data_IF_944165290240
#
_entry.id   IF_944165290240
#
_cell.length_a   1.000
_cell.length_b   1.000
_cell.length_c   1.000
_cell.angle_alpha   90.00
_cell.angle_beta   90.00
_cell.angle_gamma   90.00
#
_symmetry.space_group_name_H-M   'P 1'
#
loop_
_entity.id
_entity.type
_entity.pdbx_description
1 polymer ?
#
# COMPACT_ATOMS: atom_id res chain seq x y z
N UNK A 1 -63.64 10.08 40.16
CA UNK A 1 -62.47 10.16 40.86
C UNK A 1 -61.23 9.00 40.78
N UNK A 2 -60.98 8.71 39.48
CA UNK A 2 -60.43 8.17 38.94
C UNK A 2 -60.12 7.93 37.20
N UNK A 3 -58.99 8.88 37.02
CA UNK A 3 -59.22 9.50 35.32
C UNK A 3 -57.84 10.44 35.20
N UNK A 4 -56.83 10.80 36.02
CA UNK A 4 -56.10 11.66 35.55
C UNK A 4 -54.58 11.92 36.13
N UNK A 5 -54.13 10.25 36.28
CA UNK A 5 -52.95 10.34 36.63
C UNK A 5 -51.72 9.63 35.72
N UNK A 6 -52.28 8.54 34.52
CA UNK A 6 -51.57 7.68 33.44
C UNK A 6 -51.21 9.01 32.69
N UNK A 7 -51.43 10.19 32.32
CA UNK A 7 -51.47 11.23 31.08
C UNK A 7 -49.67 11.62 31.57
N UNK A 8 -49.24 12.20 32.72
CA UNK A 8 -47.95 12.65 33.06
C UNK A 8 -46.79 11.80 33.05
N UNK A 9 -47.20 10.00 33.49
CA UNK A 9 -45.88 9.36 33.25
C UNK A 9 -45.22 9.09 31.81
N UNK A 10 -46.36 9.31 30.53
CA UNK A 10 -45.55 9.45 29.42
C UNK A 10 -44.74 9.99 28.86
N UNK A 11 -45.09 11.80 28.76
CA UNK A 11 -44.53 12.37 28.70
C UNK A 11 -43.30 13.00 29.12
N UNK A 12 -42.98 12.02 30.56
CA UNK A 12 -41.40 12.42 31.06
C UNK A 12 -40.20 11.42 30.59
N UNK A 13 -41.50 10.12 29.81
CA UNK A 13 -40.43 9.23 29.93
C UNK A 13 -40.11 9.94 28.13
N UNK A 14 -40.69 10.13 27.00
CA UNK A 14 -40.70 11.03 26.07
C UNK A 14 -39.80 11.64 26.12
N UNK A 15 -39.79 12.45 26.60
CA UNK A 15 -38.50 13.71 26.33
C UNK A 15 -37.63 13.37 27.62
N UNK A 16 -37.28 12.41 28.18
CA UNK A 16 -35.86 11.85 28.59
C UNK A 16 -35.17 10.93 27.38
N UNK A 17 -36.03 10.36 26.61
CA UNK A 17 -35.56 9.49 25.36
C UNK A 17 -35.06 10.92 24.24
N UNK A 18 -35.86 11.79 24.11
CA UNK A 18 -35.34 12.71 23.09
C UNK A 18 -34.08 13.32 23.51
N UNK A 19 -34.21 13.54 24.30
CA UNK A 19 -33.01 14.43 25.24
C UNK A 19 -31.58 13.72 24.88
N UNK A 20 -31.75 12.17 25.66
CA UNK A 20 -30.62 11.09 25.74
C UNK A 20 -30.61 11.38 24.09
N UNK A 21 -31.22 10.94 23.69
CA UNK A 21 -30.88 11.17 22.16
C UNK A 21 -30.46 12.28 20.93
N UNK A 22 -30.49 13.57 21.42
CA UNK A 22 -30.11 14.41 21.30
C UNK A 22 -28.62 14.79 21.90
N UNK A 23 -28.30 14.85 22.91
CA UNK A 23 -27.18 14.60 23.77
C UNK A 23 -25.92 13.29 23.25
N UNK A 24 -26.70 12.68 22.60
CA UNK A 24 -25.28 11.14 21.82
C UNK A 24 -25.28 11.74 20.75
N UNK A 25 -26.27 12.25 20.06
CA UNK A 25 -26.36 13.11 18.83
C UNK A 25 -24.88 14.59 18.06
N UNK A 26 -25.13 15.14 19.80
CA UNK A 26 -23.87 16.26 19.66
C UNK A 26 -22.68 15.69 20.07
N UNK A 27 -22.94 14.58 20.90
CA UNK A 27 -21.81 13.92 21.64
C UNK A 27 -20.92 13.26 19.99
N UNK A 28 -21.67 12.54 19.24
CA UNK A 28 -20.98 11.97 18.04
C UNK A 28 -20.15 12.69 17.06
N UNK A 29 -21.62 14.16 16.80
CA UNK A 29 -20.68 15.05 15.82
C UNK A 29 -19.65 15.95 16.64
N UNK A 30 -19.24 15.99 17.84
CA UNK A 30 -18.28 16.48 18.81
C UNK A 30 -16.80 15.49 18.36
N UNK A 31 -16.83 14.61 18.56
CA UNK A 31 -16.22 12.82 18.22
C UNK A 31 -15.75 13.32 16.86
N UNK A 32 -16.52 13.28 15.74
CA UNK A 32 -16.29 12.96 14.28
C UNK A 32 -15.34 14.99 14.10
N UNK A 33 -16.10 15.85 14.64
CA UNK A 33 -15.29 17.01 14.58
C UNK A 33 -13.89 17.10 14.76
N UNK A 34 -13.52 16.34 15.66
CA UNK A 34 -11.94 16.47 16.22
C UNK A 34 -11.51 15.27 15.78
N UNK A 35 -11.82 14.20 14.62
CA UNK A 35 -10.97 12.98 13.90
C UNK A 35 -10.80 13.66 12.09
N UNK A 36 -12.26 14.55 12.19
CA UNK A 36 -11.48 15.23 10.98
C UNK A 36 -10.65 16.14 10.70
N UNK A 37 -10.55 17.14 12.04
CA UNK A 37 -9.37 18.14 12.43
C UNK A 37 -8.19 16.81 12.79
N UNK A 38 -8.37 16.26 13.39
CA UNK A 38 -6.62 15.34 13.14
C UNK A 38 -6.05 14.95 12.14
N UNK A 39 -6.99 14.47 11.42
CA UNK A 39 -6.87 13.97 9.72
C UNK A 39 -6.13 15.16 9.07
N UNK A 40 -6.99 16.34 8.99
CA UNK A 40 -6.75 17.71 8.56
C UNK A 40 -5.12 18.26 9.50
N UNK A 41 -5.12 18.30 10.47
CA UNK A 41 -3.60 18.28 11.23
C UNK A 41 -2.68 17.52 10.67
N UNK A 42 -2.88 16.17 10.57
CA UNK A 42 -2.24 15.58 9.91
C UNK A 42 -1.35 15.61 8.64
N UNK A 43 -2.73 15.97 7.64
CA UNK A 43 -2.27 16.43 6.60
C UNK A 43 -1.34 17.49 6.20
N UNK A 44 -1.67 18.58 6.94
CA UNK A 44 -1.47 19.82 7.12
C UNK A 44 -0.01 19.90 7.57
N UNK A 45 0.62 19.14 8.55
CA UNK A 45 2.48 18.82 8.75
C UNK A 45 2.67 18.23 8.16
N UNK A 46 2.26 17.72 7.42
CA UNK A 46 3.13 17.40 5.92
C UNK A 46 3.25 18.59 4.65
N UNK A 47 2.34 19.62 4.77
CA UNK A 47 2.02 20.46 4.08
C UNK A 47 3.07 21.63 4.42
N UNK A 48 3.62 21.36 5.70
CA UNK A 48 4.85 22.96 5.89
C UNK A 48 6.13 22.52 5.95
N UNK A 49 6.23 21.84 5.31
CA UNK A 49 7.84 21.89 4.65
C UNK A 49 8.18 22.08 3.62
N UNK A 50 7.48 23.83 3.39
CA UNK A 50 8.51 24.52 2.97
C UNK A 50 9.85 24.80 3.14
N UNK A 51 10.36 24.24 2.54
CA UNK A 51 12.36 24.55 2.66
C UNK A 51 12.93 25.30 2.16
N UNK A 52 13.92 26.06 3.03
CA UNK A 52 15.02 26.74 2.61
C UNK A 52 15.48 25.75 1.81
N UNK A 53 16.48 26.11 0.83
CA UNK A 53 16.89 25.88 0.11
C UNK A 53 18.59 25.93 0.28
N UNK A 54 18.82 24.81 1.45
CA UNK A 54 19.81 23.93 1.66
C UNK A 54 20.40 22.87 0.91
N UNK A 55 21.23 22.67 1.01
CA UNK A 55 22.62 21.84 -0.01
C UNK A 55 21.90 20.23 0.76
N UNK A 56 20.43 19.78 -0.54
CA UNK A 56 19.87 18.56 -0.30
C UNK A 56 20.68 17.59 -0.29
N UNK A 57 21.27 16.49 0.85
CA UNK A 57 21.86 15.76 0.43
C UNK A 57 21.04 14.33 0.15
N UNK A 58 20.83 14.04 -1.22
CA UNK A 58 19.98 12.92 -1.72
C UNK A 58 20.46 11.64 -0.61
N UNK A 59 19.55 11.17 -0.35
CA UNK A 59 20.10 9.71 0.32
C UNK A 59 18.81 8.74 0.23
N UNK A 60 18.46 8.52 -0.52
CA UNK A 60 17.41 7.21 -0.91
C UNK A 60 18.14 5.81 -0.96
N UNK A 61 17.04 4.94 -0.15
CA UNK A 61 17.14 3.64 -0.51
C UNK A 61 17.37 2.98 -1.77
N UNK A 62 18.20 2.42 -1.91
CA UNK A 62 18.01 1.66 -3.30
C UNK A 62 17.88 0.27 -2.93
N UNK A 63 16.79 -0.34 -3.88
CA UNK A 63 16.88 -1.67 -3.55
C UNK A 63 16.38 -2.85 -4.91
N UNK A 64 16.97 -3.80 -4.61
CA UNK A 64 16.70 -4.66 -6.59
C UNK A 64 14.96 -4.86 -6.49
N UNK A 65 14.82 -5.47 -8.12
CA UNK A 65 13.75 -5.27 -7.98
C UNK A 65 12.81 -4.10 -7.42
N UNK A 66 12.53 -3.30 -7.83
CA UNK A 66 11.90 -1.87 -7.21
C UNK A 66 10.35 -2.13 -8.13
N UNK A 67 10.05 -2.65 -9.15
CA UNK A 67 8.76 -3.13 -9.11
C UNK A 67 8.00 -3.81 -7.87
N UNK A 68 8.60 -4.13 -7.36
CA UNK A 68 7.60 -4.66 -5.65
C UNK A 68 7.46 -3.99 -4.70
N UNK A 69 7.33 -2.47 -5.36
CA UNK A 69 7.14 -1.43 -4.09
C UNK A 69 5.93 -0.88 -4.87
N UNK A 70 5.60 -0.72 -6.68
CA UNK A 70 4.83 0.00 -6.81
C UNK A 70 3.43 -0.58 -6.80
N UNK A 71 2.43 -0.08 -6.61
CA UNK A 71 0.84 -0.15 -6.19
C UNK A 71 0.23 -0.92 -7.52
N UNK A 72 -0.55 -1.94 -7.61
CA UNK A 72 -0.26 -2.73 -8.88
C UNK A 72 -2.43 -1.98 -9.22
N UNK A 73 -2.63 -1.95 -8.24
CA UNK A 73 -4.13 -2.16 -8.38
C UNK A 73 -4.47 -0.14 -8.46
N UNK A 74 -5.84 -0.22 -8.95
CA UNK A 74 -6.72 1.14 -9.18
C UNK A 74 -7.22 1.91 -7.56
N UNK A 75 -7.57 0.94 -6.96
CA UNK A 75 -8.24 0.81 -5.47
C UNK A 75 -7.22 1.94 -4.57
N UNK A 76 -6.42 1.09 -4.20
CA UNK A 76 -5.42 1.65 -3.58
C UNK A 76 -4.39 2.47 -3.70
N UNK A 77 -4.46 2.87 -5.41
CA UNK A 77 -3.59 3.96 -6.11
C UNK A 77 -4.38 4.92 -5.98
N UNK A 78 -5.77 4.81 -6.15
CA UNK A 78 -6.42 6.30 -6.21
C UNK A 78 -6.86 6.66 -5.27
N UNK A 79 -6.40 6.37 -3.70
CA UNK A 79 -6.13 6.82 -2.03
C UNK A 79 -5.20 6.58 -1.68
N UNK A 80 -4.06 7.25 -2.82
CA UNK A 80 -2.32 7.63 -2.12
C UNK A 80 -1.57 6.67 -2.43
N UNK A 81 -1.52 5.16 -2.67
CA UNK A 81 -1.36 3.85 -2.44
C UNK A 81 -1.43 3.32 -1.15
N UNK A 82 -2.45 3.08 -0.33
CA UNK A 82 -3.09 2.95 0.70
C UNK A 82 -3.88 1.61 0.92
N UNK A 83 -3.07 1.04 1.77
CA UNK A 83 -3.99 -0.87 1.08
C UNK A 83 -3.56 -1.49 2.50
N UNK A 84 -2.69 -1.67 3.51
CA UNK A 84 -2.50 -2.30 4.50
C UNK A 84 -3.33 -2.23 5.26
N UNK A 85 -4.73 -1.73 5.84
CA UNK A 85 -5.67 -1.92 7.01
C UNK A 85 -7.24 -1.37 6.32
N UNK A 86 -7.41 -0.49 4.97
CA UNK A 86 -8.28 -0.46 4.41
C UNK A 86 -9.11 -1.70 4.21
N UNK A 87 -10.38 -1.46 3.71
CA UNK A 87 -11.28 -2.92 3.27
C UNK A 87 -10.99 -3.67 2.85
N UNK A 88 -10.92 -4.51 3.13
CA UNK A 88 -11.11 -6.02 1.97
C UNK A 88 -10.98 -5.91 0.80
N UNK A 89 -10.08 -6.05 -0.54
CA UNK A 89 -9.94 -6.21 -2.03
C UNK A 89 -9.51 -7.46 -2.55
N UNK A 90 -10.28 -7.42 -3.74
CA UNK A 90 -9.69 -9.06 -4.74
C UNK A 90 -7.95 -8.82 -4.58
N UNK A 91 -7.23 -7.73 -4.47
CA UNK A 91 -6.00 -6.96 -4.45
C UNK A 91 -5.53 -7.17 -3.32
N UNK A 92 -5.87 -7.52 -2.44
CA UNK A 92 -5.47 -7.52 -1.12
C UNK A 92 -3.86 -8.12 -0.86
N UNK A 93 -3.48 -9.85 -1.69
CA UNK A 93 -2.45 -9.78 -1.76
C UNK A 93 -1.26 -9.40 -1.48
N UNK A 94 -1.28 -8.07 -2.45
CA UNK A 94 -0.24 -7.15 -2.46
C UNK A 94 -0.01 -6.52 -1.15
N UNK A 95 -1.27 -5.86 -0.35
CA UNK A 95 -1.49 -4.80 0.41
C UNK A 95 -1.12 -5.70 1.86
N UNK A 96 -2.09 -6.76 2.16
CA UNK A 96 -2.27 -7.48 3.44
C UNK A 96 -3.21 -8.56 2.79
N UNK A 97 -2.16 -9.78 2.86
CA UNK A 97 -2.77 -11.02 2.51
C UNK A 97 -3.67 -11.78 3.55
N UNK A 98 -4.02 -11.06 5.02
CA UNK A 98 -4.74 -11.36 5.86
C UNK A 98 -5.99 -10.75 5.88
N UNK A 99 -6.11 -10.25 5.15
CA UNK A 99 -7.44 -9.17 5.11
C UNK A 99 -8.47 -10.50 4.11
N UNK A 100 -8.11 -11.20 3.23
CA UNK A 100 -9.10 -12.06 2.96
C UNK A 100 -9.40 -13.42 3.66
N UNK A 101 -9.03 -13.67 4.89
CA UNK A 101 -9.74 -14.22 5.32
C UNK A 101 -11.16 -13.52 6.30
N UNK A 102 -11.21 -12.12 6.06
CA UNK A 102 -12.73 -11.33 6.42
C UNK A 102 -13.41 -10.90 5.31
N UNK A 103 -12.84 -11.57 4.38
CA UNK A 103 -14.13 -11.34 3.01
C UNK A 103 -15.00 -12.32 3.19
N UNK A 104 -16.46 -11.62 3.17
CA UNK A 104 -17.50 -12.42 3.26
C UNK A 104 -17.76 -12.89 2.14
N UNK A 105 -17.12 -13.25 0.71
CA UNK A 105 -17.59 -13.88 -0.84
C UNK A 105 -16.65 -14.99 -0.43
N UNK A 106 -16.99 -16.72 -1.26
CA UNK A 106 -16.28 -17.81 -1.02
C UNK A 106 -15.12 -17.71 -1.85
N UNK A 107 -14.66 -16.78 -2.96
CA UNK A 107 -13.61 -16.10 -4.18
C UNK A 107 -14.04 -15.54 -5.22
N UNK A 108 -12.67 -15.13 -5.26
CA UNK A 108 -12.57 -13.65 -6.34
C UNK A 108 -11.25 -14.03 -7.10
N UNK A 109 -11.35 -12.96 -8.59
CA UNK A 109 -10.15 -13.00 -9.38
C UNK A 109 -10.40 -11.23 -9.52
N UNK A 110 -9.04 -11.07 -9.73
CA UNK A 110 -8.93 -9.00 -9.82
C UNK A 110 -7.58 -9.43 -10.93
N UNK A 111 -7.66 -8.50 -12.04
CA UNK A 111 -6.85 -8.31 -13.36
C UNK A 111 -6.77 -6.54 -13.18
N UNK A 112 -5.41 -5.89 -12.64
CA UNK A 112 -5.25 -4.53 -12.63
C UNK A 112 -4.12 -4.97 -14.27
N UNK A 113 -4.10 -3.62 -14.74
CA UNK A 113 -3.28 -3.23 -16.00
C UNK A 113 -2.88 -1.43 -15.39
N UNK A 114 -1.51 -1.26 -15.55
CA UNK A 114 -1.08 0.27 -15.27
C UNK A 114 0.04 0.54 -16.31
N UNK A 115 -0.19 1.05 -17.41
CA UNK A 115 0.44 1.74 -18.14
C UNK A 115 1.34 2.64 -17.66
N UNK A 116 2.73 2.35 -17.17
CA UNK A 116 3.57 3.09 -16.45
C UNK A 116 4.47 3.84 -17.50
N UNK A 117 5.05 5.46 -16.34
CA UNK A 117 5.64 6.13 -17.61
C UNK A 117 5.35 6.95 -18.49
N UNK A 118 3.80 6.55 -18.89
CA UNK A 118 3.81 7.00 -20.20
C UNK A 118 4.05 8.35 -20.91
N UNK A 119 3.97 9.67 -19.78
CA UNK A 119 4.29 10.33 -20.23
C UNK A 119 6.08 10.66 -20.68
N UNK A 120 6.75 9.75 -20.61
CA UNK A 120 8.29 9.47 -21.11
C UNK A 120 8.36 8.76 -21.93
N UNK A 121 8.06 7.01 -21.82
CA UNK A 121 7.91 5.86 -22.62
C UNK A 121 6.53 5.22 -22.76
N UNK A 122 6.34 4.81 -23.89
CA UNK A 122 5.16 4.30 -24.08
C UNK A 122 4.72 2.14 -24.08
N UNK A 123 5.75 1.86 -23.83
CA UNK A 123 6.04 0.64 -24.06
C UNK A 123 6.51 -0.21 -21.84
N UNK A 124 6.27 0.51 -21.14
CA UNK A 124 6.37 0.26 -19.72
C UNK A 124 5.40 -0.12 -18.98
N UNK A 125 4.80 -1.27 -18.78
CA UNK A 125 3.39 -1.51 -18.11
C UNK A 125 3.30 -1.95 -17.33
N UNK A 126 2.58 -2.50 -16.25
CA UNK A 126 2.62 -3.58 -14.84
C UNK A 126 1.14 -4.09 -15.60
N UNK A 127 1.20 -5.26 -15.44
CA UNK A 127 0.22 -6.35 -15.27
C UNK A 127 0.11 -7.24 -13.91
N UNK A 128 -0.76 -7.36 -12.72
CA UNK A 128 -1.40 -7.46 -11.78
C UNK A 128 -2.56 -8.26 -11.93
N UNK A 129 -2.48 -9.81 -11.67
CA UNK A 129 -3.33 -11.01 -11.47
C UNK A 129 -3.40 -11.23 -9.99
N UNK A 130 -4.60 -11.46 -9.13
CA UNK A 130 -4.48 -11.52 -8.14
C UNK A 130 -6.00 -12.36 -7.92
N UNK A 131 -5.85 -13.73 -6.70
CA UNK A 131 -6.84 -13.98 -6.43
C UNK A 131 -6.92 -14.97 -5.03
N UNK A 132 -8.27 -15.23 -4.34
CA UNK A 132 -8.18 -16.21 -3.68
C UNK A 132 -9.59 -16.82 -3.35
N UNK A 133 -9.66 -17.64 -2.56
CA UNK A 133 -10.67 -18.98 -2.22
C UNK A 133 -10.45 -18.94 -1.15
N UNK A 134 -11.61 -19.36 -0.24
CA UNK A 134 -11.99 -19.64 1.31
C UNK A 134 -12.45 -20.67 1.42
N UNK A 135 -11.46 -21.77 1.77
CA UNK A 135 -12.14 -23.14 2.01
C UNK A 135 -13.09 -23.22 3.33
N UNK A 136 -12.79 -22.75 4.23
CA UNK A 136 -13.67 -22.47 5.49
C UNK A 136 -13.07 -21.87 6.39
N UNK A 137 -14.22 -21.37 7.34
CA UNK A 137 -13.51 -20.54 8.35
C UNK A 137 -12.57 -21.79 9.43
N UNK A 138 -12.80 -22.93 9.46
CA UNK A 138 -11.26 -24.01 9.60
C UNK A 138 -10.29 -24.16 9.20
N UNK A 139 -10.27 -23.87 7.89
CA UNK A 139 -9.63 -24.41 7.08
C UNK A 139 -8.54 -23.08 6.56
N UNK A 140 -8.83 -22.28 6.65
CA UNK A 140 -8.79 -20.58 6.06
C UNK A 140 -8.83 -20.11 4.74
N UNK A 141 -8.34 -19.61 4.13
CA UNK A 141 -7.89 -18.81 2.77
C UNK A 141 -6.89 -19.06 2.04
N UNK A 142 -6.98 -19.47 0.88
CA UNK A 142 -5.50 -19.79 0.17
C UNK A 142 -5.29 -18.86 -1.00
N UNK A 143 -4.74 -17.84 -1.37
CA UNK A 143 -4.68 -16.84 -2.15
C UNK A 143 -3.74 -16.90 -3.01
N UNK A 144 -3.58 -16.01 -4.49
CA UNK A 144 -2.22 -16.09 -5.45
C UNK A 144 -2.29 -15.03 -5.90
N UNK A 145 -0.90 -14.87 -6.62
CA UNK A 145 -1.10 -13.23 -7.28
C UNK A 145 0.33 -13.63 -8.53
N UNK A 146 0.36 -12.85 -9.65
CA UNK A 146 0.99 -12.88 -10.54
C UNK A 146 1.07 -11.42 -10.83
N UNK A 147 2.37 -11.06 -10.71
CA UNK A 147 2.90 -9.79 -11.13
C UNK A 147 3.81 -9.55 -12.58
N UNK A 148 3.85 -9.03 -13.62
CA UNK A 148 4.52 -8.64 -14.75
C UNK A 148 4.38 -7.11 -14.91
N UNK A 149 5.69 -6.69 -14.79
CA UNK A 149 6.81 -5.60 -14.77
C UNK A 149 7.13 -5.50 -16.19
N UNK A 150 7.05 -4.90 -17.35
CA UNK A 150 7.71 -4.77 -18.40
C UNK A 150 8.70 -3.32 -18.60
N UNK A 151 9.80 -3.36 -18.91
CA UNK A 151 10.35 -2.38 -18.70
C UNK A 151 10.44 -1.67 -20.20
N UNK A 152 9.61 -2.40 -21.44
CA UNK A 152 10.01 -1.74 -22.55
C UNK A 152 10.93 -2.61 -23.23
N UNK A 153 11.40 -1.95 -24.41
CA UNK A 153 12.13 -2.48 -25.38
C UNK A 153 13.29 -1.07 -25.39
N UNK A 154 14.54 -2.15 -25.23
CA UNK A 154 16.05 -1.07 -25.22
C UNK A 154 16.89 -1.52 -26.48
N UNK A 155 16.90 -0.65 -27.54
CA UNK A 155 17.86 -0.88 -28.62
C UNK A 155 19.26 -0.89 -27.95
N UNK A 156 19.95 -1.90 -27.91
CA UNK A 156 21.17 -2.19 -27.11
C UNK A 156 22.36 -1.84 -28.81
N UNK A 157 23.42 -0.96 -28.42
CA UNK A 157 24.45 -0.11 -29.34
C UNK A 157 25.34 -0.17 -28.72
N UNK A 158 26.70 -0.18 -29.91
CA UNK A 158 27.84 -0.32 -29.46
C UNK A 158 28.75 0.84 -29.48
N UNK A 159 30.12 1.31 -28.97
CA UNK A 159 31.03 2.70 -29.07
C UNK A 159 30.25 3.55 -30.35
N UNK A 160 30.04 2.53 -31.18
CA UNK A 160 29.90 3.06 -32.89
C UNK A 160 28.88 3.84 -33.00
N UNK A 161 27.85 3.37 -32.11
CA UNK A 161 26.44 3.51 -32.31
C UNK A 161 25.36 2.70 -33.31
N UNK A 162 26.54 1.57 -33.32
CA UNK A 162 25.49 0.32 -34.68
C UNK A 162 24.71 -0.45 -33.50
N UNK A 163 23.79 -0.67 -33.92
CA UNK A 163 23.10 -1.82 -32.76
C UNK A 163 23.65 -3.45 -33.18
N UNK A 164 23.60 -3.33 -31.68
CA UNK A 164 23.73 -4.51 -31.56
C UNK A 164 22.55 -5.98 -31.47
N UNK A 165 21.21 -5.39 -31.19
CA UNK A 165 19.72 -5.90 -31.21
C UNK A 165 18.97 -5.41 -30.16
N UNK A 166 17.94 -5.85 -29.85
CA UNK A 166 17.08 -5.53 -29.02
C UNK A 166 16.71 -5.81 -27.62
N UNK A 167 16.34 -6.02 -26.43
CA UNK A 167 16.22 -6.06 -25.25
C UNK A 167 15.11 -6.04 -24.89
N UNK A 168 14.22 -6.72 -23.81
CA UNK A 168 13.49 -6.22 -23.19
C UNK A 168 12.98 -7.34 -22.02
N UNK A 169 13.91 -5.85 -20.94
CA UNK A 169 13.80 -6.43 -19.57
C UNK A 169 12.47 -6.15 -18.66
N UNK A 170 12.48 -7.22 -17.78
CA UNK A 170 11.41 -7.22 -17.25
C UNK A 170 11.72 -7.95 -15.91
N UNK A 171 10.82 -7.66 -14.53
CA UNK A 171 10.25 -8.06 -13.30
C UNK A 171 9.12 -8.33 -13.22
N UNK A 172 9.16 -9.95 -12.40
CA UNK A 172 8.00 -10.51 -12.46
C UNK A 172 8.07 -11.30 -10.82
N UNK A 173 6.83 -11.50 -10.51
CA UNK A 173 6.67 -12.16 -9.05
C UNK A 173 5.69 -13.15 -9.08
N UNK A 174 5.62 -14.20 -8.70
CA UNK A 174 4.70 -15.05 -8.15
C UNK A 174 4.33 -15.30 -6.91
N UNK A 175 3.25 -15.16 -6.03
CA UNK A 175 3.07 -15.46 -4.84
C UNK A 175 2.02 -16.24 -4.62
N UNK A 176 2.10 -16.83 -3.61
CA UNK A 176 1.06 -17.44 -2.60
C UNK A 176 1.14 -17.54 -1.52
N UNK A 177 -0.53 -17.49 -0.98
CA UNK A 177 -0.81 -17.24 0.20
C UNK A 177 -1.82 -17.70 1.19
N UNK A 178 -1.46 -17.88 2.30
CA UNK A 178 -2.52 -18.57 2.77
C UNK A 178 -2.90 -17.66 4.34
N UNK A 179 -4.54 -17.19 4.56
CA UNK A 179 -4.48 -16.46 5.49
C UNK A 179 -5.60 -17.32 6.55
N UNK A 180 -6.02 -17.00 7.78
CA UNK A 180 -6.31 -17.23 9.21
C UNK A 180 -7.09 -16.40 9.81
N UNK A 181 -8.62 -16.04 9.83
CA UNK A 181 -9.01 -15.63 11.19
C UNK A 181 -8.88 -16.45 12.12
N UNK A 182 -7.94 -15.97 13.31
CA UNK A 182 -7.45 -16.44 14.68
C UNK A 182 -8.37 -15.80 15.52
N UNK A 183 -9.11 -14.82 15.66
CA UNK A 183 -9.97 -14.80 16.68
C UNK A 183 -11.53 -13.38 15.69
N UNK A 184 -12.33 -13.26 16.29
CA UNK A 184 -13.16 -12.55 15.68
C UNK A 184 -13.12 -11.44 15.15
N UNK A 185 -12.00 -10.45 15.42
CA UNK A 185 -12.11 -9.08 14.90
C UNK A 185 -10.58 -9.52 14.01
N UNK A 186 -9.99 -10.44 14.19
CA UNK A 186 -8.19 -10.76 14.02
C UNK A 186 -7.74 -11.82 13.13
N UNK A 187 -7.08 -11.59 11.98
CA UNK A 187 -6.66 -12.84 11.03
C UNK A 187 -5.45 -11.91 10.94
N UNK A 188 -4.41 -13.68 10.69
CA UNK A 188 -3.33 -13.56 10.39
C UNK A 188 -2.67 -13.83 8.70
N UNK A 189 -1.63 -13.83 7.68
CA UNK A 189 -1.75 -14.26 6.94
C UNK A 189 -0.15 -14.31 6.58
N UNK A 190 0.19 -15.56 5.97
CA UNK A 190 1.40 -15.12 5.09
C UNK A 190 1.58 -15.59 4.07
N UNK A 191 2.61 -14.85 2.82
CA UNK A 191 3.44 -15.27 1.35
C UNK A 191 4.09 -15.31 1.44
N UNK A 192 4.03 -16.46 0.68
CA UNK A 192 5.63 -16.84 -0.36
C UNK A 192 5.95 -16.56 -1.69
N UNK A 193 6.35 -15.77 -2.22
CA UNK A 193 7.22 -15.06 -3.22
C UNK A 193 7.93 -15.19 -3.56
N UNK A 194 7.62 -16.30 -5.17
CA UNK A 194 9.07 -16.34 -6.17
C UNK A 194 9.48 -15.06 -7.04
N UNK A 195 10.53 -14.27 -7.17
CA UNK A 195 10.89 -13.57 -8.21
C UNK A 195 11.78 -13.59 -8.74
N UNK A 196 11.49 -13.40 -10.46
CA UNK A 196 12.58 -13.27 -11.49
C UNK A 196 12.81 -11.84 -12.08
N UNK A 197 14.20 -11.29 -12.29
CA UNK A 197 14.25 -9.91 -12.96
C UNK A 197 15.34 -9.93 -14.04
N UNK A 198 15.03 -9.76 -14.95
CA UNK A 198 15.74 -10.03 -16.37
C UNK A 198 16.27 -8.25 -16.96
N UNK A 199 16.93 -7.12 -16.11
CA UNK A 199 17.64 -6.15 -16.41
C UNK A 199 18.66 -5.94 -17.52
N UNK A 200 19.65 -7.15 -17.81
CA UNK A 200 20.81 -6.83 -18.50
C UNK A 200 20.60 -8.14 -19.40
N UNK A 201 19.37 -8.02 -20.51
CA UNK A 201 19.23 -9.34 -21.53
C UNK A 201 20.66 -9.40 -22.31
N UNK A 202 21.07 -10.43 -23.00
CA UNK A 202 22.42 -11.10 -23.46
C UNK A 202 23.35 -10.28 -23.41
N UNK A 203 23.99 -9.45 -22.15
CA UNK A 203 25.28 -8.75 -21.82
C UNK A 203 25.97 -10.15 -21.03
N UNK A 204 27.33 -10.27 -21.91
CA UNK A 204 28.00 -11.51 -20.97
C UNK A 204 28.53 -11.10 -19.50
N UNK A 205 28.18 -12.15 -18.68
CA UNK A 205 28.68 -12.08 -17.38
C UNK A 205 27.28 -11.52 -16.62
N UNK A 206 25.94 -11.59 -17.48
CA UNK A 206 24.98 -11.22 -16.71
C UNK A 206 24.18 -11.96 -16.67
N UNK A 207 23.04 -12.23 -15.78
CA UNK A 207 22.19 -13.45 -15.86
C UNK A 207 20.77 -12.89 -15.09
N UNK A 208 20.06 -13.34 -15.36
CA UNK A 208 18.48 -13.30 -14.61
C UNK A 208 18.59 -13.36 -13.09
N UNK A 209 18.15 -12.51 -12.38
CA UNK A 209 18.39 -12.55 -10.82
C UNK A 209 17.44 -12.96 -10.61
N UNK A 210 17.37 -14.32 -9.75
CA UNK A 210 16.17 -14.56 -8.98
C UNK A 210 16.25 -14.63 -7.67
N UNK A 211 14.81 -14.57 -7.09
CA UNK A 211 14.85 -14.44 -5.46
C UNK A 211 13.78 -15.73 -5.04
N UNK A 212 13.84 -15.50 -3.43
CA UNK A 212 12.79 -15.78 -2.86
C UNK A 212 12.54 -15.26 -2.03
N UNK A 213 11.15 -14.52 -1.64
CA UNK A 213 10.74 -14.00 -0.04
C UNK A 213 9.32 -14.29 0.42
N UNK A 214 9.09 -13.80 1.55
CA UNK A 214 7.90 -14.54 2.65
C UNK A 214 7.52 -12.79 2.56
N UNK A 215 6.07 -13.04 3.35
CA UNK A 215 5.17 -11.64 3.75
C UNK A 215 4.95 -12.54 4.77
N UNK A 216 4.41 -11.46 5.90
CA UNK A 216 4.35 -12.10 7.33
C UNK A 216 3.01 -10.36 7.63
N UNK A 217 1.45 -10.98 7.53
CA UNK A 217 0.88 -9.65 7.71
C UNK A 217 -0.40 -9.90 8.58
N UNK A 218 -0.96 -8.79 9.20
CA UNK A 218 -2.04 -9.12 9.99
C UNK A 218 -3.28 -8.20 9.91
N UNK A 219 -4.29 -8.50 9.77
CA UNK A 219 -5.27 -7.19 10.31
C UNK A 219 -6.34 -7.87 11.32
N UNK A 220 -6.87 -6.48 12.09
CA UNK A 220 -8.18 -6.54 12.64
C UNK A 220 -8.97 -5.53 12.50
N UNK A 221 -10.36 -5.70 12.48
CA UNK A 221 -11.43 -5.16 11.76
C UNK A 221 -12.85 -5.30 12.54
N UNK A 222 -12.78 -4.23 13.44
CA UNK A 222 -14.02 -4.46 14.30
C UNK A 222 -15.06 -3.53 13.65
N UNK A 223 -16.48 -4.06 13.65
CA UNK A 223 -17.78 -3.16 13.38
C UNK A 223 -17.89 -2.75 14.59
N UNK A 224 -18.20 -1.34 15.24
CA UNK A 224 -18.69 -0.19 15.95
C UNK A 224 -20.37 0.58 15.65
N UNK A 225 -21.18 -0.05 16.34
CA UNK A 225 -22.71 1.03 15.85
C UNK A 225 -22.82 1.82 16.57
N UNK A 226 -23.28 2.80 15.29
CA UNK A 226 -23.55 4.02 15.84
C UNK A 226 -24.54 4.32 15.33
N UNK A 227 -25.08 6.04 15.34
CA UNK A 227 -26.67 6.48 15.34
C UNK A 227 -27.04 6.20 13.61
N UNK A 228 -26.29 6.12 13.23
CA UNK A 228 -25.96 5.97 11.65
C UNK A 228 -25.87 4.71 10.70
N UNK A 229 -25.76 3.68 11.25
CA UNK A 229 -25.42 2.17 10.96
C UNK A 229 -24.00 1.85 11.44
N UNK A 230 -23.37 0.60 11.19
CA UNK A 230 -22.65 0.35 11.46
C UNK A 230 -21.20 0.65 10.86
N UNK A 231 -20.40 1.42 11.69
CA UNK A 231 -19.10 2.05 11.32
C UNK A 231 -17.81 0.54 11.59
N UNK A 232 -16.59 1.11 10.83
CA UNK A 232 -15.76 0.10 10.97
C UNK A 232 -14.38 0.77 11.17
N UNK A 233 -13.51 -0.11 12.50
CA UNK A 233 -12.43 0.31 12.54
C UNK A 233 -11.34 -0.97 11.89
N UNK A 234 -10.52 -0.15 11.13
CA UNK A 234 -9.61 -1.64 10.63
C UNK A 234 -8.39 -0.84 11.25
N UNK A 235 -7.36 -2.17 11.59
CA UNK A 235 -6.01 -1.77 11.61
C UNK A 235 -5.21 -2.69 11.20
N UNK A 236 -4.13 -2.81 10.81
CA UNK A 236 -3.20 -3.49 10.13
C UNK A 236 -1.73 -3.30 10.03
N UNK A 237 -0.91 -4.58 10.02
CA UNK A 237 0.47 -4.56 9.50
C UNK A 237 1.13 -5.56 8.59
N UNK A 238 2.04 -4.97 7.79
CA UNK A 238 2.40 -5.50 7.03
C UNK A 238 3.84 -5.59 6.88
N UNK A 239 5.05 -6.97 7.18
CA UNK A 239 6.23 -6.66 6.47
C UNK A 239 6.38 -7.61 5.17
N UNK A 240 6.38 -6.87 4.46
CA UNK A 240 6.54 -7.55 2.43
C UNK A 240 8.20 -7.42 2.93
N UNK A 241 8.45 -8.70 1.61
CA UNK A 241 9.55 -9.13 0.98
C UNK A 241 10.63 -9.83 1.55
N UNK A 242 10.63 -9.83 2.53
CA UNK A 242 11.15 -10.88 3.61
C UNK A 242 12.77 -11.59 3.00
N UNK A 243 13.15 -11.31 2.24
CA UNK A 243 13.68 -12.33 1.15
C UNK A 243 15.38 -12.07 0.79
N UNK A 244 15.95 -13.14 -0.10
CA UNK A 244 17.06 -13.23 -0.39
C UNK A 244 17.54 -12.19 -0.76
N UNK A 245 18.80 -11.95 -0.69
CA UNK A 245 19.38 -10.68 -1.82
C UNK A 245 19.18 -11.43 -3.39
N UNK A 246 19.01 -10.13 -4.35
CA UNK A 246 18.79 -10.02 -5.46
C UNK A 246 20.40 -10.10 -6.25
N UNK A 247 20.91 -10.74 -7.33
CA UNK A 247 22.14 -10.81 -7.92
C UNK A 247 22.18 -11.21 -9.68
N UNK A 248 22.41 -10.53 -10.52
CA UNK A 248 22.61 -10.43 -11.59
C UNK A 248 24.19 -11.13 -12.23
N UNK A 249 24.89 -10.96 -11.41
CA UNK A 249 26.64 -11.09 -11.82
C UNK A 249 26.74 -12.53 -10.99
N UNK A 250 26.21 -13.73 -10.51
CA UNK A 250 26.69 -14.65 -9.97
C UNK A 250 27.41 -14.65 -8.48
N UNK A 251 26.59 -13.41 -7.67
CA UNK A 251 27.47 -13.29 -6.33
C UNK A 251 28.44 -12.05 -6.60
N UNK A 252 28.87 -11.48 -7.64
CA UNK A 252 30.14 -10.43 -6.96
C UNK A 252 29.25 -9.62 -6.36
N UNK A 253 27.65 -9.03 -6.67
CA UNK A 253 27.34 -7.58 -6.25
C UNK A 253 25.65 -7.99 -5.83
N UNK A 254 25.58 -7.95 -4.67
CA UNK A 254 24.19 -8.29 -4.45
C UNK A 254 23.17 -7.11 -3.76
N UNK A 255 21.84 -6.68 -4.11
CA UNK A 255 21.26 -5.91 -3.87
C UNK A 255 19.89 -6.53 -2.99
N UNK A 256 19.44 -6.23 -2.08
CA UNK A 256 18.52 -6.23 -0.93
C UNK A 256 17.38 -6.19 -1.64
N UNK A 257 15.85 -7.33 -1.27
CA UNK A 257 14.63 -6.43 -2.05
C UNK A 257 13.92 -5.59 -1.38
N UNK A 258 13.20 -5.21 -1.68
CA UNK A 258 12.58 -4.26 -0.59
C UNK A 258 11.76 -4.54 0.14
N UNK A 259 12.23 -4.92 1.58
CA UNK A 259 11.63 -5.33 2.54
C UNK A 259 10.83 -3.76 3.07
N UNK A 260 9.78 -4.23 3.22
CA UNK A 260 9.14 -3.06 3.82
C UNK A 260 8.27 -3.33 5.01
N UNK A 261 8.00 -2.52 6.19
CA UNK A 261 7.22 -2.73 7.09
C UNK A 261 6.32 -1.62 7.02
N UNK A 262 4.83 -2.04 6.53
CA UNK A 262 3.72 -1.22 6.64
C UNK A 262 2.70 -1.13 8.05
N UNK A 263 2.44 0.01 8.74
CA UNK A 263 1.34 -0.03 9.31
C UNK A 263 0.08 0.85 8.89
N UNK A 264 -1.11 0.36 9.29
CA UNK A 264 -2.34 1.13 8.28
C UNK A 264 -3.65 1.30 9.68
N UNK A 265 -4.38 2.20 9.53
CA UNK A 265 -5.47 2.65 10.27
C UNK A 265 -6.35 3.18 8.98
N UNK A 266 -7.58 2.54 9.65
CA UNK A 266 -8.71 2.60 8.44
C UNK A 266 -9.75 3.21 9.71
N UNK A 267 -11.01 4.05 9.13
CA UNK A 267 -12.08 4.27 9.80
C UNK A 267 -13.08 4.39 8.61
N UNK A 268 -14.24 3.39 8.74
CA UNK A 268 -15.58 3.71 7.74
C UNK A 268 -16.49 3.84 9.07
N UNK A 269 -17.07 5.20 8.03
CA UNK A 269 -18.01 6.31 9.24
C UNK A 269 -19.24 6.12 7.90
N UNK A 270 -20.48 5.70 8.26
CA UNK A 270 -21.60 5.51 7.76
C UNK A 270 -22.80 7.04 7.98
N UNK A 271 -23.01 7.58 6.76
CA UNK A 271 -23.92 9.11 7.32
C UNK A 271 -25.39 8.40 7.08
N UNK A 272 -25.88 7.43 6.44
CA UNK A 272 -27.13 6.75 6.28
C UNK A 272 -26.56 5.38 5.80
N UNK A 273 -27.91 4.70 5.13
CA UNK A 273 -27.91 3.49 5.05
C UNK A 273 -27.16 3.02 3.80
N UNK A 274 -27.06 4.64 2.45
CA UNK A 274 -26.39 4.48 1.36
C UNK A 274 -25.35 5.23 0.82
N UNK A 275 -24.71 6.05 2.32
CA UNK A 275 -23.59 7.24 2.39
C UNK A 275 -23.00 6.43 3.57
N UNK A 276 -21.46 5.98 2.85
CA UNK A 276 -20.24 5.79 3.92
C UNK A 276 -19.23 6.81 3.54
N UNK A 277 -18.21 7.10 4.25
CA UNK A 277 -16.96 7.82 4.05
C UNK A 277 -16.00 6.37 4.90
N UNK A 278 -14.72 6.38 4.15
CA UNK A 278 -13.40 6.13 4.79
C UNK A 278 -12.21 6.66 4.35
N UNK A 279 -11.73 6.74 5.88
CA UNK A 279 -10.57 7.35 5.71
C UNK A 279 -9.37 6.39 6.02
N UNK A 280 -8.35 6.35 5.87
CA UNK A 280 -7.05 5.48 5.36
C UNK A 280 -6.29 6.08 5.94
N UNK A 281 -5.31 5.34 6.15
CA UNK A 281 -3.98 5.90 7.03
C UNK A 281 -2.93 5.14 6.71
N UNK A 282 -1.80 4.77 6.44
CA UNK A 282 -0.43 3.72 6.09
C UNK A 282 0.91 4.73 6.28
N UNK A 283 1.52 4.37 7.36
CA UNK A 283 3.04 4.52 7.36
C UNK A 283 3.85 3.29 6.76
N UNK A 284 4.65 3.30 6.30
CA UNK A 284 6.07 2.40 5.45
C UNK A 284 7.04 2.86 5.53
N UNK A 285 7.77 2.31 5.81
CA UNK A 285 9.13 1.93 6.19
C UNK A 285 10.02 1.00 5.51
N UNK A 286 11.25 1.31 4.11
CA UNK A 286 11.54 0.15 4.02
C UNK A 286 13.09 -0.30 4.66
N UNK A 287 13.07 -1.51 5.21
CA UNK A 287 13.56 -2.12 6.11
C UNK A 287 14.94 -3.03 5.33
N UNK A 288 15.54 -2.05 4.34
CA UNK A 288 17.07 -2.25 4.04
C UNK A 288 18.04 -1.04 4.34
N UNK A 289 19.36 -1.71 4.71
CA UNK A 289 20.61 -0.85 5.23
C UNK A 289 20.43 0.50 3.57
N UNK A 290 20.84 1.57 4.40
CA UNK A 290 21.09 2.45 3.45
C UNK A 290 22.45 2.40 2.72
N UNK A 291 23.23 2.44 1.48
CA UNK A 291 24.19 2.28 1.06
C UNK A 291 25.39 3.57 1.88
N UNK A 292 24.61 4.82 1.74
CA UNK A 292 24.47 5.78 2.60
C UNK A 292 24.38 5.70 4.35
N UNK A 293 25.98 5.38 5.18
CA UNK A 293 25.41 4.57 6.66
C UNK A 293 26.22 4.99 7.62
N UNK A 294 26.13 5.44 8.90
CA UNK A 294 26.95 5.29 9.42
C UNK A 294 27.87 4.22 10.59
N UNK A 295 27.73 3.25 9.33
CA UNK A 295 28.89 2.11 9.29
C UNK A 295 29.71 1.99 8.62
N UNK A 296 29.27 3.22 7.09
CA UNK A 296 30.70 2.74 6.57
C UNK A 296 32.10 2.88 6.71
N UNK A 297 32.76 2.07 6.42
CA UNK A 297 34.32 2.32 6.80
C UNK A 297 34.75 3.47 6.52
N UNK A 298 35.46 4.42 8.23
CA UNK A 298 36.11 5.43 7.68
C UNK A 298 34.67 6.91 8.33
N UNK A 299 33.32 6.59 8.72
CA UNK A 299 32.55 6.98 8.78
C UNK A 299 33.20 8.44 9.96
N UNK A 300 32.29 9.40 8.64
CA UNK A 300 32.57 10.64 9.62
C UNK A 300 31.61 11.74 9.54
N UNK A 301 30.74 12.45 10.56
CA UNK A 301 29.28 12.58 10.03
C UNK A 301 29.54 14.11 9.59
N UNK A 302 30.59 14.37 9.67
CA UNK A 302 30.64 16.13 9.21
C UNK A 302 31.38 15.65 7.66
N UNK A 303 31.55 14.83 7.16
CA UNK A 303 31.89 14.95 6.12
C UNK A 303 31.02 13.49 5.09
N UNK A 304 30.24 14.52 4.28
CA UNK A 304 29.52 13.30 3.64
C UNK A 304 29.80 12.11 2.52
N UNK A 305 31.15 12.73 2.06
CA UNK A 305 32.12 12.07 1.34
C UNK A 305 32.03 10.45 1.86
N UNK A 306 32.54 10.34 3.49
CA UNK A 306 32.95 8.66 3.94
C UNK A 306 31.54 8.67 4.34
N UNK A 307 30.31 8.74 4.06
CA UNK A 307 29.22 8.04 4.38
C UNK A 307 28.85 6.51 3.54
N UNK A 308 29.12 6.80 2.38
CA UNK A 308 29.02 5.73 1.46
C UNK A 308 29.82 3.64 1.42
N UNK A 309 29.68 3.29 1.74
CA UNK A 309 30.14 1.49 1.78
C UNK A 309 30.45 1.35 0.76
N UNK A 310 31.65 0.23 0.85
CA UNK A 310 31.92 -0.56 -0.45
C UNK A 310 31.05 -1.20 -0.90
N UNK A 311 30.93 -1.59 -2.20
CA UNK A 311 29.89 -2.45 -3.03
C UNK A 311 30.29 -4.00 -1.98
N UNK A 312 31.67 -4.51 -1.55
CA UNK A 312 31.80 -5.34 -1.05
C UNK A 312 31.13 -5.45 0.69
N UNK A 313 31.58 -4.41 1.67
CA UNK A 313 31.09 -3.76 2.97
C UNK A 313 29.62 -4.41 2.80
N UNK A 314 28.71 -3.82 1.66
CA UNK A 314 27.65 -3.63 1.53
C UNK A 314 26.82 -4.99 0.99
N UNK A 315 27.86 -6.06 0.49
CA UNK A 315 27.38 -7.44 0.13
C UNK A 315 27.58 -8.50 0.99
N UNK A 316 28.17 -7.97 2.37
CA UNK A 316 28.62 -9.11 3.04
C UNK A 316 27.63 -8.29 4.20
N UNK A 317 26.77 -7.55 3.98
CA UNK A 317 25.54 -7.58 5.27
C UNK A 317 24.57 -8.32 4.77
N UNK A 318 24.13 -9.78 6.38
CA UNK A 318 22.94 -10.59 5.47
C UNK A 318 21.67 -9.82 6.21
N UNK A 319 20.70 -10.56 5.59
CA UNK A 319 19.48 -9.77 5.86
C UNK A 319 18.91 -9.36 6.69
N UNK A 320 18.81 -10.43 7.53
CA UNK A 320 18.84 -10.34 9.20
C UNK A 320 19.20 -8.96 9.70
N UNK A 321 20.22 -8.65 9.96
CA UNK A 321 21.38 -7.67 9.91
C UNK A 321 20.53 -6.55 9.41
N UNK A 322 20.65 -6.65 8.14
CA UNK A 322 20.16 -5.28 7.38
C UNK A 322 18.98 -4.63 7.68
N UNK A 323 17.90 -5.36 8.31
CA UNK A 323 16.33 -5.48 8.61
C UNK A 323 16.41 -5.05 9.76
N UNK A 324 17.40 -5.05 10.94
CA UNK A 324 17.04 -4.34 11.88
C UNK A 324 18.62 -3.22 11.97
N UNK A 325 19.26 -2.96 11.19
CA UNK A 325 20.09 -2.00 11.44
C UNK A 325 19.53 -0.97 10.33
N UNK A 326 18.59 -1.28 9.69
CA UNK A 326 17.93 -0.26 8.95
C UNK A 326 17.11 0.62 9.34
N UNK A 327 17.14 0.57 10.86
CA UNK A 327 15.97 1.41 12.03
C UNK A 327 17.01 2.68 12.98
N UNK A 328 19.04 2.36 12.28
CA UNK A 328 19.59 2.98 12.93
C UNK A 328 20.80 3.62 12.06
N UNK A 329 20.84 3.40 10.79
CA UNK A 329 22.14 3.50 10.15
C UNK A 329 21.83 4.69 9.08
N UNK A 330 20.81 5.39 9.01
CA UNK A 330 21.54 6.94 8.42
C UNK A 330 22.64 7.47 9.30
N UNK A 331 22.70 8.36 8.30
CA UNK A 331 24.28 8.80 9.11
C UNK A 331 23.59 10.51 9.78
N UNK A 332 22.72 11.15 9.22
CA UNK A 332 22.25 11.75 10.36
C UNK A 332 21.39 11.99 11.64
N UNK A 333 21.61 9.91 11.94
CA UNK A 333 20.69 9.55 13.02
C UNK A 333 19.19 9.51 12.98
N UNK A 334 18.69 9.76 13.90
CA UNK A 334 17.57 9.52 14.28
C UNK A 334 16.70 10.37 13.65
N UNK A 335 17.30 11.82 13.56
CA UNK A 335 16.10 12.92 12.42
C UNK A 335 15.81 11.95 11.21
N UNK A 336 17.12 11.71 10.75
CA UNK A 336 17.15 11.40 9.15
C UNK A 336 16.63 9.84 9.21
N UNK A 337 16.30 8.82 10.09
CA UNK A 337 15.63 7.86 10.31
C UNK A 337 14.10 8.67 9.85
N UNK A 338 13.68 9.14 10.50
CA UNK A 338 11.86 9.55 10.38
C UNK A 338 11.70 9.86 9.36
N UNK A 339 12.93 10.27 8.09
CA UNK A 339 12.55 10.87 6.60
C UNK A 339 12.27 9.81 5.75
N UNK A 340 12.41 8.60 6.35
CA UNK A 340 12.35 7.63 5.65
C UNK A 340 11.05 6.22 5.75
N UNK A 341 10.23 7.32 6.67
CA UNK A 341 9.22 7.07 6.59
C UNK A 341 8.08 7.98 5.90
N UNK A 342 7.73 6.97 4.54
CA UNK A 342 6.17 7.38 3.96
C UNK A 342 5.03 7.41 4.43
N UNK A 343 4.21 8.41 4.17
CA UNK A 343 3.02 8.64 4.45
C UNK A 343 1.93 8.47 3.49
N UNK A 344 0.99 7.95 3.45
CA UNK A 344 -0.16 7.39 2.57
C UNK A 344 -1.25 8.04 2.75
N UNK A 345 -2.20 8.57 2.73
CA UNK A 345 -3.37 8.86 3.24
C UNK A 345 -4.47 8.75 2.26
N UNK A 346 -5.32 7.99 2.12
CA UNK A 346 -6.73 8.29 1.57
C UNK A 346 -8.32 8.11 1.82
N UNK A 347 -8.74 8.62 1.09
CA UNK A 347 -10.35 8.82 1.74
C UNK A 347 -11.37 8.06 0.32
N UNK A 348 -12.21 7.68 0.71
CA UNK A 348 -13.52 6.72 -0.15
C UNK A 348 -14.53 6.96 -0.01
N UNK A 349 -15.28 7.68 -0.52
CA UNK A 349 -16.95 8.06 -0.50
C UNK A 349 -17.64 6.50 -1.24
N UNK A 350 -18.24 5.78 -1.20
CA UNK A 350 -19.24 4.84 -1.10
C UNK A 350 -20.77 5.45 -1.40
N UNK A 351 -21.08 5.10 -2.37
CA UNK A 351 -22.73 5.62 -2.48
C UNK A 351 -23.41 4.01 -2.79
N UNK A 352 -24.35 3.52 -1.84
CA UNK A 352 -25.32 2.24 -2.01
C UNK A 352 -24.07 0.82 -2.04
N UNK A 353 -23.04 1.15 -1.54
CA UNK A 353 -21.75 -0.29 -2.23
C UNK A 353 -21.45 -0.27 -3.72
N UNK A 354 -21.83 0.39 -4.60
CA UNK A 354 -22.14 0.52 -5.76
C UNK A 354 -21.10 0.96 -6.54
N UNK A 355 -21.24 2.86 -6.31
CA UNK A 355 -20.72 3.87 -6.79
C UNK A 355 -19.46 3.95 -5.73
N UNK A 356 -17.65 4.26 -6.07
CA UNK A 356 -17.19 4.61 -4.97
C UNK A 356 -16.39 5.92 -5.66
N UNK A 357 -15.95 6.96 -5.00
CA UNK A 357 -14.78 8.02 -5.28
C UNK A 357 -14.00 8.09 -4.09
N UNK A 358 -12.92 7.90 -4.74
CA UNK A 358 -11.70 8.18 -3.97
C UNK A 358 -10.11 9.28 -4.45
N UNK A 359 -10.12 10.09 -3.09
CA UNK A 359 -8.48 10.78 -3.26
C UNK A 359 -7.82 10.01 -2.57
N UNK A 360 -6.44 10.54 -2.31
CA UNK A 360 -5.33 10.26 -1.66
C UNK A 360 -4.44 11.14 -1.62
N UNK A 361 -3.15 11.16 -0.89
CA UNK A 361 -1.87 11.37 -0.98
C UNK A 361 -0.63 10.69 -0.62
N UNK A 362 0.47 10.21 -1.49
CA UNK A 362 1.80 9.63 -1.23
C UNK A 362 2.34 11.20 -0.95
N UNK A 363 3.98 11.04 0.29
CA UNK A 363 4.66 11.57 0.50
C UNK A 363 5.76 10.83 0.72
N UNK A 364 7.05 11.27 0.58
CA UNK A 364 8.05 10.69 0.60
C UNK A 364 8.57 12.00 0.73
N UNK A 365 10.52 11.54 2.25
CA UNK A 365 10.74 12.72 2.23
C UNK A 365 11.66 13.07 0.89
N UNK A 366 12.02 14.50 0.68
CA UNK A 366 12.78 14.48 -0.64
C UNK A 366 14.20 14.57 -0.70
N UNK A 367 14.72 13.93 0.67
CA UNK A 367 16.14 13.09 0.59
C UNK A 367 16.19 11.75 0.70
N UNK A 368 14.62 11.25 1.03
CA UNK A 368 14.40 9.73 0.44
C UNK A 368 13.99 8.98 -0.35
N UNK A 369 13.77 9.93 -1.56
CA UNK A 369 13.15 9.30 -3.00
C UNK A 369 12.31 10.52 -3.39
N UNK A 370 11.82 11.57 -2.89
CA UNK A 370 10.72 12.64 -3.05
C UNK A 370 9.47 12.20 -3.83
N UNK A 371 9.09 10.74 -3.80
CA UNK A 371 8.30 10.70 -4.73
C UNK A 371 6.64 11.44 -3.59
N UNK A 372 6.37 12.37 -4.50
CA UNK A 372 5.15 12.91 -3.64
C UNK A 372 4.13 13.20 -4.75
N UNK A 373 2.90 12.35 -4.79
CA UNK A 373 1.32 12.84 -5.39
C UNK A 373 0.48 12.91 -4.92
N UNK A 374 -0.45 13.34 -5.42
CA UNK A 374 -2.50 13.22 -5.22
C UNK A 374 -2.21 12.37 -6.16
N UNK A 375 -3.94 11.50 -5.76
CA UNK A 375 -4.10 10.59 -6.74
C UNK A 375 -6.00 11.20 -6.60
N UNK A 376 -6.46 10.35 -7.66
CA UNK A 376 -8.39 10.37 -7.39
C UNK A 376 -8.42 9.38 -8.36
N UNK A 377 -9.88 8.82 -8.14
CA UNK A 377 -10.40 7.53 -8.86
C UNK A 377 -11.89 7.55 -8.69
N UNK A 378 -12.90 6.73 -9.54
CA UNK A 378 -13.81 6.04 -9.42
C UNK A 378 -13.94 4.79 -9.41
N UNK A 379 -14.83 3.86 -8.90
CA UNK A 379 -15.08 2.74 -9.21
C UNK A 379 -16.88 2.53 -8.90
N UNK A 380 -17.05 1.79 -10.26
CA UNK A 380 -18.45 0.94 -10.15
C UNK A 380 -18.70 -1.07 -9.66
N UNK A 381 -19.40 -1.00 -9.07
CA UNK A 381 -20.09 -2.38 -8.59
C UNK A 381 -20.90 -2.87 -9.31
N UNK A 382 -20.75 -3.82 -9.75
CA UNK A 382 -22.72 -4.43 -10.59
C UNK A 382 -22.76 -6.11 -10.31
N UNK A 383 -23.32 -5.95 -9.45
CA UNK A 383 -23.50 -7.67 -9.30
C UNK A 383 -22.31 -8.37 -8.99
N UNK A 384 -21.87 -9.46 -10.06
CA UNK A 384 -20.37 -10.06 -10.08
C UNK A 384 -18.80 -9.21 -10.02
N UNK A 385 -19.43 -7.99 -10.71
CA UNK A 385 -17.47 -7.81 -10.93
C UNK A 385 -17.88 -6.29 -10.60
N UNK A 386 -16.41 -5.36 -10.60
CA UNK A 386 -15.76 -4.11 -10.12
C UNK A 386 -14.77 -3.55 -10.89
N UNK A 387 -15.32 -2.50 -11.31
CA UNK A 387 -14.17 -1.85 -12.73
C UNK A 387 -14.26 -0.40 -11.91
N UNK A 388 -12.57 -0.57 -11.43
CA UNK A 388 -11.90 0.75 -10.97
C UNK A 388 -11.10 1.64 -11.50
N UNK A 389 -11.37 2.91 -11.26
CA UNK A 389 -10.13 3.54 -12.44
C UNK A 389 -9.32 4.56 -11.58
N UNK A 390 -7.77 5.00 -11.49
CA UNK A 390 -7.69 5.35 -10.48
C UNK A 390 -6.33 6.21 -11.43
N UNK A 391 -6.04 7.88 -10.73
CA UNK A 391 -5.33 8.68 -11.64
C UNK A 391 -4.50 9.32 -10.56
N UNK A 392 -2.96 8.87 -11.35
CA UNK A 392 -2.19 10.06 -10.26
C UNK A 392 -1.73 11.49 -10.75
N UNK A 393 -1.41 12.36 -9.90
CA UNK A 393 -1.32 13.80 -9.98
C UNK A 393 0.04 14.02 -9.61
N UNK A 394 1.35 14.07 -10.05
CA UNK A 394 2.92 14.56 -9.59
C UNK A 394 2.42 16.09 -9.19
N UNK A 395 3.06 15.70 -7.89
CA UNK A 395 3.35 17.58 -7.12
C UNK A 395 4.79 18.17 -7.63
N UNK A 396 5.41 17.72 -8.53
CA UNK A 396 6.28 18.50 -8.65
C UNK A 396 6.63 18.27 -10.39
N UNK A 397 6.72 19.27 -11.10
CA UNK A 397 6.58 19.38 -12.35
C UNK A 397 7.06 18.26 -13.70
N UNK A 398 8.01 17.79 -13.16
CA UNK A 398 9.05 16.89 -13.95
C UNK A 398 9.04 15.18 -12.82
N UNK A 399 7.69 14.96 -12.48
CA UNK A 399 7.90 14.17 -11.86
C UNK A 399 7.25 12.67 -12.88
N UNK A 400 7.91 11.67 -12.56
CA UNK A 400 7.64 10.65 -14.07
C UNK A 400 6.59 10.00 -14.43
N UNK A 401 6.22 10.28 -12.28
CA UNK A 401 4.71 9.14 -12.09
C UNK A 401 3.44 10.00 -12.24
N UNK A 402 3.89 11.56 -13.31
CA UNK A 402 2.75 12.43 -13.29
C UNK A 402 1.98 11.58 -14.73
N UNK A 403 0.27 11.88 -14.22
CA UNK A 403 -0.76 11.03 -15.35
C UNK A 403 -0.42 9.68 -15.48
N UNK A 404 -0.23 8.70 -14.36
CA UNK A 404 -0.59 7.49 -14.46
C UNK A 404 -1.75 7.17 -14.60
N UNK A 405 -2.41 6.78 -15.61
CA UNK A 405 -3.79 5.63 -15.24
C UNK A 405 -3.76 4.27 -14.81
N UNK A 406 -4.30 4.29 -13.78
CA UNK A 406 -4.56 2.08 -13.16
C UNK A 406 -6.02 1.91 -13.89
N UNK A 407 -6.21 1.04 -13.99
CA UNK A 407 -7.34 0.34 -14.06
C UNK A 407 -7.46 -1.31 -13.52
N UNK A 408 -8.51 -1.62 -12.84
CA UNK A 408 -8.70 -2.57 -11.94
C UNK A 408 -9.94 -3.59 -12.03
N UNK A 409 -10.43 -4.76 -13.21
CA UNK A 409 -11.59 -5.34 -13.09
C UNK A 409 -11.47 -6.47 -11.72
N UNK A 410 -12.50 -6.60 -11.49
CA UNK A 410 -12.66 -7.30 -10.30
C UNK A 410 -14.08 -8.33 -10.54
N UNK A 411 -13.82 -9.46 -9.93
CA UNK A 411 -15.13 -10.84 -10.32
C UNK A 411 -15.13 -11.15 -9.31
N UNK A 412 -16.59 -11.46 -8.53
CA UNK A 412 -16.57 -11.88 -7.07
C UNK A 412 -17.51 -13.35 -7.51
N UNK A 413 -17.22 -14.63 -6.76
CA UNK A 413 -17.39 -15.72 -7.20
C UNK A 413 -19.00 -15.77 -6.73
N UNK A 414 -19.14 -15.04 -5.89
CA UNK A 414 -21.09 -15.15 -5.06
C UNK A 414 -21.64 -14.51 -5.75
N UNK A 415 -21.38 -13.48 -6.56
CA UNK A 415 -21.92 -12.90 -7.68
C UNK A 415 -22.53 -12.87 -8.70
N UNK A 416 -21.50 -13.80 -9.08
CA UNK A 416 -21.26 -14.77 -10.49
C UNK A 416 -22.27 -15.75 -10.86
N UNK A 417 -22.86 -16.66 -9.42
CA UNK A 417 -23.75 -17.40 -9.08
C UNK A 417 -25.32 -16.82 -8.80
N UNK A 418 -25.26 -15.97 -8.52
CA UNK A 418 -26.47 -15.08 -8.63
C UNK A 418 -27.01 -14.63 -10.00
N UNK A 419 -25.93 -14.35 -10.64
CA UNK A 419 -26.37 -14.42 -12.24
C UNK A 419 -26.54 -15.52 -13.27
N UNK A 420 -26.13 -16.66 -12.72
CA UNK A 420 -26.02 -17.68 -13.49
C UNK A 420 -27.68 -18.48 -12.83
N UNK A 421 -28.20 -18.41 -11.73
CA UNK A 421 -29.89 -18.63 -11.19
C UNK A 421 -30.34 -17.95 -11.65
#
# INVERSE_FOLDING_TARGET
LYSRVDCWQGDEISFKYKNKNIVKKIKTRKSMRKFLLLGIILSAATLLSAQTKEDVIYNPIITGVPSLSISPDAVGGAMGDVGVASKPTLASQFWNSSKYAMMDSKGGLTLSYTPWLRKIVNDVDLVYLAGYYNISEQFGTLSASLRYFSLGNITLRDYNGTELGNAKPYEMSFDLGYSRRLAEYFSMGVALRFVASELNAKTEGYYTGIGFAADVNGYYSRPIEVSSGTSRLGLGFNISNIGSKISYNKGVSSNFMPTNLGIGASYLFPFDAYNRIALNVDLNKLMVPSRRSKYATGFNQSDPATWAMSDKQYSEISVVKGIFTSFSDAPGGFSEELKEISVSTGLEYAYNEQFFVRAGYHGEHIEKGNRQFFSAGAGFKWTAFTLDVGYLIGVSQNNPLDQTLRFTLSFDMDGLKDLMD
#
